data_IF_096200737774
#
_entry.id   IF_096200737774
#
_cell.length_a   1.000
_cell.length_b   1.000
_cell.length_c   1.000
_cell.angle_alpha   90.00
_cell.angle_beta   90.00
_cell.angle_gamma   90.00
#
_symmetry.space_group_name_H-M   'P 1'
#
loop_
_entity.id
_entity.type
_entity.pdbx_description
1 polymer ?
#
# COMPACT_ATOMS: atom_id res chain seq x y z
N UNK A 1 -17.33 -13.52 25.67
CA UNK A 1 -16.00 -13.63 26.45
C UNK A 1 -15.12 -12.59 25.83
N UNK A 2 -14.78 -11.22 26.40
CA UNK A 2 -13.82 -10.45 26.31
C UNK A 2 -13.15 -9.96 28.05
N UNK A 3 -12.74 -10.89 28.87
CA UNK A 3 -12.94 -10.86 29.93
C UNK A 3 -11.47 -10.82 30.81
N UNK A 4 -10.64 -11.39 29.56
CA UNK A 4 -9.32 -11.19 30.36
C UNK A 4 -7.86 -10.50 29.45
N UNK A 5 -8.08 -9.42 28.76
CA UNK A 5 -7.53 -9.13 28.13
C UNK A 5 -7.45 -7.66 28.53
N UNK A 6 -6.28 -7.49 29.62
CA UNK A 6 -6.26 -6.09 30.17
C UNK A 6 -5.80 -5.02 28.68
N UNK A 7 -6.97 -3.95 28.54
CA UNK A 7 -6.32 -3.43 27.33
C UNK A 7 -5.02 -2.76 27.31
N UNK A 8 -4.44 -2.32 28.37
CA UNK A 8 -2.89 -2.03 28.58
C UNK A 8 -1.86 -2.86 28.67
N UNK A 9 -2.36 -3.92 28.34
CA UNK A 9 -0.88 -5.12 28.01
C UNK A 9 -0.75 -5.05 26.81
N UNK A 10 0.60 -4.33 26.42
CA UNK A 10 1.21 -4.51 25.54
C UNK A 10 1.57 -5.77 24.85
N UNK A 11 0.96 -6.61 23.61
CA UNK A 11 1.12 -7.73 22.84
C UNK A 11 2.89 -7.16 21.77
N UNK A 12 3.87 -8.13 22.28
CA UNK A 12 5.07 -7.99 21.63
C UNK A 12 4.69 -8.24 20.26
N UNK A 13 5.38 -7.47 19.24
CA UNK A 13 5.24 -7.94 17.98
C UNK A 13 6.67 -7.84 17.48
N UNK A 14 7.36 -9.09 17.69
CA UNK A 14 8.60 -8.24 17.12
C UNK A 14 8.55 -8.80 15.52
N UNK A 15 7.76 -9.84 14.77
CA UNK A 15 8.14 -9.76 13.32
C UNK A 15 7.62 -9.07 12.79
N UNK A 16 7.35 -7.88 13.49
CA UNK A 16 6.71 -6.82 12.01
C UNK A 16 7.55 -5.42 12.84
N UNK A 17 7.99 -4.30 11.49
CA UNK A 17 8.57 -3.13 12.04
C UNK A 17 7.20 -1.89 12.00
N UNK A 18 7.37 -1.08 12.95
CA UNK A 18 6.05 0.02 13.77
C UNK A 18 5.47 0.51 12.10
N UNK A 19 6.55 0.77 10.81
CA UNK A 19 6.06 0.78 9.93
C UNK A 19 4.90 -0.02 9.36
N UNK A 20 5.53 -1.79 9.07
CA UNK A 20 4.36 -2.20 8.89
C UNK A 20 3.38 -2.67 9.34
N UNK A 21 3.05 -1.98 10.73
CA UNK A 21 2.19 -2.82 11.58
C UNK A 21 1.07 -1.19 11.27
N UNK A 22 1.56 -0.02 11.57
CA UNK A 22 1.07 0.89 11.36
C UNK A 22 -0.28 0.76 9.91
N UNK A 23 0.78 0.16 8.74
CA UNK A 23 -0.20 -0.57 7.37
C UNK A 23 -1.36 -1.61 7.50
N UNK A 24 -0.88 -2.23 8.57
CA UNK A 24 -1.94 -3.30 9.01
C UNK A 24 -2.85 -2.55 9.74
N UNK A 25 -3.06 -2.17 10.37
CA UNK A 25 -4.04 -1.49 11.11
C UNK A 25 -4.86 -0.58 10.46
N UNK A 26 -4.38 0.27 9.22
CA UNK A 26 -5.20 0.97 8.96
C UNK A 26 -5.59 0.15 7.58
N UNK A 27 -5.10 -1.09 7.37
CA UNK A 27 -5.87 -2.13 6.71
C UNK A 27 -7.52 -2.96 7.16
N UNK A 28 -6.85 -3.28 8.67
CA UNK A 28 -7.90 -3.40 9.37
C UNK A 28 -8.99 -2.63 9.53
N UNK A 29 -8.51 -1.25 10.07
CA UNK A 29 -9.64 -0.43 10.13
C UNK A 29 -11.04 -0.19 8.64
N UNK A 30 -9.65 0.00 7.61
CA UNK A 30 -10.55 0.13 6.68
C UNK A 30 -11.69 -1.29 6.03
N UNK A 31 -11.14 -2.18 6.52
CA UNK A 31 -12.02 -3.55 6.34
C UNK A 31 -13.00 -3.72 7.33
N UNK A 32 -13.12 -3.23 8.43
CA UNK A 32 -14.01 -3.03 9.70
C UNK A 32 -15.15 -2.25 9.56
N UNK A 33 -14.25 -0.88 8.92
CA UNK A 33 -15.74 0.51 8.88
C UNK A 33 -16.19 0.70 7.54
N UNK A 34 -15.97 -0.30 6.20
CA UNK A 34 -16.41 -0.40 5.01
C UNK A 34 -17.92 -1.70 5.48
N UNK A 35 -18.97 -1.23 5.45
CA UNK A 35 -20.25 -1.99 5.29
C UNK A 35 -20.24 -2.77 4.69
N UNK A 36 -20.38 -4.11 5.69
CA UNK A 36 -20.70 -5.11 4.16
C UNK A 36 -21.87 -5.58 4.17
N UNK A 37 -22.21 -4.54 2.93
CA UNK A 37 -23.85 -4.75 2.40
C UNK A 37 -23.28 -5.74 1.17
N UNK A 38 -23.94 -6.27 0.60
CA UNK A 38 -24.57 -7.03 -0.28
C UNK A 38 -24.41 -6.33 -1.89
N UNK A 39 -23.41 -5.30 -1.60
CA UNK A 39 -23.51 -4.15 -2.41
C UNK A 39 -21.97 -4.70 -3.38
N UNK A 40 -22.42 -5.14 -4.22
CA UNK A 40 -21.36 -5.44 -6.16
C UNK A 40 -20.17 -4.41 -6.08
N UNK A 41 -20.87 -2.97 -5.37
CA UNK A 41 -19.84 -1.73 -5.67
C UNK A 41 -18.75 -1.00 -4.90
N UNK A 42 -19.74 -1.59 -3.47
CA UNK A 42 -18.79 -1.49 -1.97
C UNK A 42 -17.88 -2.51 -2.44
N UNK A 43 -18.21 -3.96 -2.80
CA UNK A 43 -17.07 -4.94 -2.34
C UNK A 43 -16.26 -4.49 -3.45
N UNK A 44 -16.20 -4.25 -4.98
CA UNK A 44 -15.07 -3.82 -5.76
C UNK A 44 -14.65 -2.58 -5.71
N UNK A 45 -15.16 -1.66 -4.86
CA UNK A 45 -14.23 -0.10 -4.09
C UNK A 45 -13.45 -0.98 -3.09
N UNK A 46 -13.84 -1.61 -2.53
CA UNK A 46 -12.77 -2.30 -1.36
C UNK A 46 -11.43 -3.11 -2.23
N UNK A 47 -12.02 -3.67 -3.44
CA UNK A 47 -11.20 -4.43 -3.99
C UNK A 47 -9.52 -3.60 -4.75
N UNK A 48 -10.56 -2.42 -5.11
CA UNK A 48 -9.79 -1.61 -5.84
C UNK A 48 -9.10 -1.00 -4.41
N UNK A 49 -9.38 -0.69 -3.48
CA UNK A 49 -8.35 0.34 -2.52
C UNK A 49 -7.08 -0.79 -2.06
N UNK A 50 -7.38 -2.34 -1.92
CA UNK A 50 -6.00 -3.11 -1.94
C UNK A 50 -5.28 -3.08 -2.95
N UNK A 51 -6.08 -3.22 -4.34
CA UNK A 51 -4.87 -3.13 -5.67
C UNK A 51 -3.95 -1.99 -5.50
N UNK A 52 -4.97 -0.84 -5.24
CA UNK A 52 -3.92 0.61 -5.38
C UNK A 52 -2.92 0.59 -4.09
N UNK A 53 -3.07 -0.07 -2.81
CA UNK A 53 -2.12 0.00 -1.76
C UNK A 53 -1.02 -0.44 -2.04
N UNK A 54 -1.13 -1.78 -2.69
CA UNK A 54 -0.18 -2.56 -2.80
C UNK A 54 0.71 -1.83 -4.08
N UNK A 55 -0.15 -1.36 -4.99
CA UNK A 55 0.80 -0.47 -5.97
C UNK A 55 1.66 0.70 -5.55
N UNK A 56 1.01 1.43 -4.77
CA UNK A 56 1.50 2.69 -3.86
C UNK A 56 2.56 2.35 -3.35
N UNK A 57 2.80 0.81 -2.96
CA UNK A 57 3.75 0.40 -1.98
C UNK A 57 4.97 0.22 -2.81
N UNK A 58 4.48 -0.36 -4.14
CA UNK A 58 5.58 -0.65 -5.26
C UNK A 58 5.95 0.45 -5.52
N UNK A 59 5.93 1.61 -5.92
CA UNK A 59 5.94 2.76 -6.85
C UNK A 59 6.59 3.66 -5.67
N UNK A 60 6.44 3.57 -4.38
CA UNK A 60 6.45 5.29 -3.59
C UNK A 60 7.77 4.38 -3.28
N UNK A 61 9.10 5.61 -3.54
CA UNK A 61 10.40 5.56 -3.45
C UNK A 61 11.24 4.59 -4.17
N UNK A 62 10.80 4.46 -5.11
CA UNK A 62 11.19 3.71 -6.30
C UNK A 62 11.59 4.94 -7.31
N UNK A 63 13.03 4.42 -7.68
CA UNK A 63 13.43 5.63 -9.12
C UNK A 63 12.32 4.89 -10.22
N UNK A 64 12.71 5.72 -11.53
CA UNK A 64 12.07 5.19 -12.73
C UNK A 64 12.47 4.14 -12.99
N UNK A 65 13.95 3.97 -12.85
CA UNK A 65 14.44 2.62 -13.11
C UNK A 65 14.41 1.44 -12.72
N UNK A 66 14.41 1.30 -10.69
CA UNK A 66 13.95 0.45 -10.10
C UNK A 66 12.45 -0.30 -11.08
N UNK A 67 11.79 1.14 -10.89
CA UNK A 67 10.07 0.41 -10.96
C UNK A 67 10.17 -0.31 -12.59
N UNK A 68 10.74 0.57 -13.66
CA UNK A 68 11.12 -0.31 -14.86
C UNK A 68 11.63 -1.79 -15.15
N UNK A 69 12.68 -1.85 -14.24
CA UNK A 69 13.30 -3.02 -13.77
C UNK A 69 12.21 -4.00 -13.01
N UNK A 70 11.43 -3.66 -12.22
CA UNK A 70 10.66 -4.60 -11.64
C UNK A 70 9.22 -4.95 -12.72
N UNK A 71 8.87 -3.92 -13.44
CA UNK A 71 7.49 -4.02 -13.95
C UNK A 71 8.22 -4.35 -15.55
N UNK A 72 9.58 -5.14 -16.01
CA UNK A 72 9.95 -5.62 -17.08
C UNK A 72 9.21 -4.03 -18.33
N UNK A 73 9.51 -3.37 -18.18
CA UNK A 73 8.79 -1.97 -18.54
C UNK A 73 9.83 -1.28 -19.87
N UNK A 74 10.13 -1.40 -20.86
CA UNK A 74 11.08 -1.09 -21.94
C UNK A 74 11.28 0.49 -21.44
N UNK A 75 12.22 1.26 -21.99
CA UNK A 75 12.15 2.85 -21.83
C UNK A 75 12.01 3.11 -22.93
N UNK A 76 10.50 4.15 -22.93
CA UNK A 76 10.36 4.43 -24.70
C UNK A 76 11.03 6.07 -24.91
N UNK A 77 11.72 6.56 -23.51
CA UNK A 77 12.50 7.59 -24.32
C UNK A 77 13.68 7.75 -24.58
N UNK A 78 14.09 8.66 -25.22
CA UNK A 78 15.73 9.62 -25.71
C UNK A 78 16.25 9.62 -24.23
N UNK A 79 17.60 9.22 -24.30
CA UNK A 79 18.47 10.08 -23.28
C UNK A 79 17.94 11.42 -23.16
N UNK A 80 18.14 12.18 -24.05
CA UNK A 80 17.48 13.45 -23.71
C UNK A 80 16.55 14.39 -23.29
N UNK A 81 15.13 13.81 -23.44
CA UNK A 81 13.83 13.73 -23.37
C UNK A 81 13.96 13.08 -21.70
N UNK A 82 14.45 12.42 -21.22
CA UNK A 82 14.92 11.93 -19.58
C UNK A 82 15.57 12.61 -19.23
N UNK A 83 16.40 13.74 -19.38
CA UNK A 83 17.34 14.19 -18.76
C UNK A 83 16.47 16.18 -18.89
N UNK A 84 15.36 15.96 -19.76
CA UNK A 84 14.58 17.65 -20.05
C UNK A 84 13.60 17.04 -19.08
N UNK A 85 12.59 15.52 -18.83
CA UNK A 85 12.28 15.71 -17.55
C UNK A 85 12.62 15.04 -16.02
N UNK A 86 13.54 15.05 -16.07
CA UNK A 86 14.19 15.36 -15.31
C UNK A 86 15.11 16.30 -14.37
N UNK A 87 15.51 17.51 -15.13
CA UNK A 87 15.06 18.83 -15.13
C UNK A 87 14.29 19.59 -14.25
N UNK A 88 12.91 19.35 -15.09
CA UNK A 88 11.74 19.86 -14.85
C UNK A 88 10.66 19.65 -13.52
N UNK A 89 11.21 18.33 -12.84
CA UNK A 89 10.84 17.82 -11.44
C UNK A 89 11.38 18.21 -10.07
#
# INVERSE_FOLDING_TARGET
>A
MIEDTNPDSAIPVTNATGKILAKGIEYCKKHVETPKADDHAVEEELKNWDATRVRQEMIKGRTSEEIRKTFNIKNAFTPEEEEELRREN
#
